data_IF_489353563719
#
_entry.id   IF_489353563719
#
_cell.length_a   1.000
_cell.length_b   1.000
_cell.length_c   1.000
_cell.angle_alpha   90.00
_cell.angle_beta   90.00
_cell.angle_gamma   90.00
#
_symmetry.space_group_name_H-M   'P 1'
#
loop_
_entity.id
_entity.type
_entity.pdbx_description
1 polymer ?
#
# COMPACT_ATOMS: atom_id res chain seq x y z
N UNK A 1 -4.07 -30.88 -6.25
CA UNK A 1 -4.14 -30.09 -5.73
C UNK A 1 -4.31 -29.14 -5.77
N UNK A 2 -5.30 -28.59 -5.04
CA UNK A 2 -5.47 -26.86 -5.04
C UNK A 2 -4.59 -25.70 -5.02
N UNK A 3 -4.75 -25.24 -5.49
CA UNK A 3 -4.08 -24.21 -4.97
C UNK A 3 -4.71 -23.51 -3.77
N UNK A 4 -3.85 -23.09 -3.07
CA UNK A 4 -4.80 -21.66 -2.18
C UNK A 4 -4.80 -20.54 -2.94
N UNK A 5 -5.64 -20.10 -2.56
CA UNK A 5 -6.33 -18.74 -2.95
C UNK A 5 -5.35 -17.78 -3.24
N UNK A 6 -4.10 -17.29 -2.33
CA UNK A 6 -3.18 -16.17 -2.15
C UNK A 6 -2.08 -17.21 -2.75
N UNK A 7 -1.12 -16.39 -3.71
CA UNK A 7 -0.18 -16.36 -3.74
C UNK A 7 1.08 -16.45 -2.78
N UNK A 8 1.99 -16.97 -2.80
CA UNK A 8 3.44 -16.96 -1.74
C UNK A 8 3.55 -15.55 -2.18
N UNK A 9 3.85 -14.84 -1.01
CA UNK A 9 4.87 -13.64 -1.10
C UNK A 9 6.17 -13.78 -1.31
N UNK A 10 6.52 -13.10 -2.97
CA UNK A 10 7.58 -13.23 -3.36
C UNK A 10 8.56 -12.12 -3.03
N UNK A 11 9.82 -12.47 -3.28
CA UNK A 11 10.97 -11.58 -2.86
C UNK A 11 10.42 -10.04 -3.19
N UNK A 12 9.96 -9.95 -4.72
CA UNK A 12 9.98 -8.93 -4.96
C UNK A 12 8.32 -8.20 -4.43
N UNK A 13 7.64 -9.18 -4.17
CA UNK A 13 6.19 -8.84 -3.17
C UNK A 13 6.50 -8.22 -2.43
N UNK A 14 7.51 -8.80 -1.59
CA UNK A 14 7.92 -7.89 -0.31
C UNK A 14 8.27 -6.87 -0.31
N UNK A 15 9.43 -6.68 -1.55
CA UNK A 15 10.09 -5.34 -1.27
C UNK A 15 9.23 -4.39 -1.87
N UNK A 16 8.18 -4.59 -2.73
CA UNK A 16 7.12 -3.55 -3.30
C UNK A 16 6.34 -3.43 -2.17
N UNK A 17 5.69 -4.07 -1.05
CA UNK A 17 4.66 -3.91 -0.25
C UNK A 17 5.82 -2.93 0.87
N UNK A 18 6.88 -3.56 0.79
CA UNK A 18 7.84 -2.60 1.96
C UNK A 18 8.02 -1.73 1.94
N UNK A 19 8.45 -1.13 0.59
CA UNK A 19 8.65 0.19 -0.93
C UNK A 19 7.27 1.27 -0.23
N UNK A 20 6.62 0.27 -0.64
CA UNK A 20 5.03 1.43 -0.43
C UNK A 20 4.50 1.48 0.76
N UNK A 21 4.75 0.73 2.21
CA UNK A 21 4.68 0.84 3.31
C UNK A 21 4.94 2.05 3.85
N UNK A 22 6.57 2.09 3.50
CA UNK A 22 7.73 2.76 4.19
C UNK A 22 7.14 4.45 3.64
N UNK A 23 6.87 4.46 2.30
CA UNK A 23 6.99 5.80 1.71
C UNK A 23 5.41 6.16 2.41
N UNK A 24 4.06 5.74 2.12
CA UNK A 24 3.39 5.93 2.76
C UNK A 24 3.01 5.86 4.64
N UNK A 25 4.14 5.46 5.32
CA UNK A 25 4.30 6.28 6.39
C UNK A 25 5.16 7.23 6.67
N UNK A 26 6.11 7.72 5.77
CA UNK A 26 6.77 8.70 5.74
C UNK A 26 5.84 9.93 5.17
N UNK A 27 5.17 9.59 4.45
CA UNK A 27 3.92 10.99 3.61
C UNK A 27 2.75 11.27 4.92
N UNK A 28 2.88 10.34 5.97
CA UNK A 28 1.79 10.64 7.47
C UNK A 28 1.04 9.88 7.82
N UNK A 29 0.95 8.96 7.06
CA UNK A 29 -0.52 7.60 7.15
C UNK A 29 -0.41 7.41 8.24
N UNK A 30 -1.62 7.26 8.83
CA UNK A 30 -1.96 7.14 10.60
C UNK A 30 -1.63 5.77 11.15
N UNK A 31 -1.84 4.77 9.86
CA UNK A 31 -2.14 3.00 10.30
C UNK A 31 -0.83 2.86 10.62
N UNK A 32 -1.00 1.90 11.30
CA UNK A 32 0.68 1.27 11.51
C UNK A 32 1.19 0.36 10.07
N UNK A 33 2.61 0.18 10.49
CA UNK A 33 3.12 -0.24 9.31
C UNK A 33 2.90 -1.62 8.75
N UNK A 34 2.21 -2.41 9.94
CA UNK A 34 2.31 -3.89 9.12
C UNK A 34 0.82 -3.79 8.83
N UNK A 35 -0.09 -2.32 8.96
CA UNK A 35 -1.45 -2.39 8.11
C UNK A 35 -1.03 -1.53 6.62
N UNK A 36 0.04 -1.19 6.36
CA UNK A 36 0.23 -0.48 5.73
C UNK A 36 0.75 -1.51 4.42
N UNK A 37 1.49 -2.31 5.67
CA UNK A 37 2.15 -3.39 4.26
C UNK A 37 1.38 -4.58 3.67
N UNK A 38 0.15 -4.79 4.56
CA UNK A 38 -0.78 -5.60 4.22
C UNK A 38 -1.37 -4.66 2.98
N UNK A 39 -2.16 -3.68 2.81
CA UNK A 39 -2.39 -2.82 2.17
C UNK A 39 -1.29 -2.78 0.64
N UNK A 40 -0.10 -3.02 0.84
CA UNK A 40 1.23 -2.83 -0.11
C UNK A 40 1.06 -3.94 -0.88
N UNK A 41 0.58 -5.47 -0.55
CA UNK A 41 0.82 -6.33 -0.46
C UNK A 41 -0.51 -6.59 -1.43
N UNK A 42 -1.51 -6.28 -1.37
CA UNK A 42 -2.96 -6.13 -2.09
C UNK A 42 -2.87 -5.29 -3.26
N UNK A 43 -2.11 -4.17 -2.92
CA UNK A 43 -2.05 -3.66 -4.12
C UNK A 43 -1.18 -4.09 -5.00
N UNK A 44 -0.30 -4.58 -4.97
CA UNK A 44 0.86 -5.17 -5.64
C UNK A 44 0.64 -6.67 -6.93
N UNK A 45 -0.79 -6.85 -6.45
CA UNK A 45 -1.36 -7.85 -7.22
C UNK A 45 -2.17 -7.18 -8.65
N UNK A 46 -2.21 -5.89 -8.56
CA UNK A 46 -3.05 -5.21 -9.18
C UNK A 46 -1.98 -4.13 -10.18
N UNK A 47 -0.99 -3.34 -9.15
CA UNK A 47 -0.05 -2.64 -9.38
C UNK A 47 1.40 -3.02 -9.99
N UNK A 48 1.74 -4.58 -9.56
CA UNK A 48 2.81 -4.71 -9.93
C UNK A 48 3.73 -4.37 -11.13
N UNK A 49 3.18 -3.76 -11.97
CA UNK A 49 4.11 -2.81 -13.16
C UNK A 49 4.11 -1.99 -12.87
N UNK A 50 3.57 -1.32 -11.75
CA UNK A 50 4.19 0.01 -11.56
C UNK A 50 4.95 0.16 -10.21
N UNK A 51 5.68 1.40 -10.34
CA UNK A 51 6.81 1.83 -9.04
C UNK A 51 5.71 1.84 -7.71
N UNK A 52 6.43 1.07 -6.75
CA UNK A 52 5.51 1.37 -5.63
C UNK A 52 5.49 2.52 -4.93
N UNK A 53 6.38 3.24 -5.37
CA UNK A 53 6.27 4.54 -4.91
C UNK A 53 5.29 5.89 -5.30
N UNK A 54 5.33 5.43 -6.73
CA UNK A 54 4.34 6.20 -7.48
C UNK A 54 2.78 5.82 -7.42
N UNK A 55 2.47 4.78 -6.75
CA UNK A 55 1.85 3.90 -6.32
C UNK A 55 1.23 4.26 -5.07
N UNK A 56 2.17 4.56 -4.00
CA UNK A 56 1.97 5.28 -2.48
C UNK A 56 1.17 6.65 -2.95
N UNK A 57 2.07 7.55 -3.29
CA UNK A 57 1.48 8.56 -3.71
C UNK A 57 0.10 9.27 -4.32
N UNK A 58 -0.33 8.26 -5.23
CA UNK A 58 -1.23 8.05 -6.09
C UNK A 58 -2.47 7.79 -4.90
N UNK A 59 -2.15 6.57 -4.03
CA UNK A 59 -2.85 6.29 -2.91
C UNK A 59 -3.11 7.13 -2.27
N UNK A 60 -2.37 8.04 -1.57
CA UNK A 60 -2.16 9.11 -0.80
C UNK A 60 -2.95 10.61 -1.07
N UNK A 61 -2.95 10.50 -2.67
CA UNK A 61 -4.00 11.45 -2.86
C UNK A 61 -5.11 11.38 -2.79
N UNK A 62 -5.65 10.18 -2.35
CA UNK A 62 -7.03 9.79 -2.46
C UNK A 62 -7.22 9.31 -0.91
N UNK A 63 -6.26 9.41 -0.34
CA UNK A 63 -6.84 8.95 1.33
C UNK A 63 -7.68 9.68 2.02
N UNK A 64 -8.27 8.86 2.74
CA UNK A 64 -9.53 9.37 3.55
C UNK A 64 -8.64 9.46 4.72
N UNK A 65 -8.76 10.66 4.86
CA UNK A 65 -8.49 11.59 5.87
C UNK A 65 -9.13 11.28 7.41
N UNK A 66 -8.75 11.25 8.24
CA UNK A 66 -9.67 11.21 9.33
C UNK A 66 -9.88 13.00 9.67
N UNK A 67 -10.10 13.19 10.04
CA UNK A 67 -10.10 14.09 10.55
C UNK A 67 -10.09 14.85 9.53
N UNK A 68 -10.05 15.13 9.02
CA UNK A 68 -9.88 16.47 7.83
C UNK A 68 -10.97 16.89 7.28
N UNK A 69 -10.99 16.97 7.57
CA UNK A 69 -11.34 17.16 7.25
C UNK A 69 -11.50 17.94 5.52
N UNK A 70 -11.88 17.86 5.81
CA UNK A 70 -12.13 18.41 5.67
C UNK A 70 -12.58 18.94 4.76
N UNK A 71 -12.34 18.83 4.39
CA UNK A 71 -12.72 19.20 4.03
C UNK A 71 -13.54 19.82 3.09
N UNK A 72 -13.96 20.02 3.79
CA UNK A 72 -14.09 20.15 3.48
C UNK A 72 -14.85 20.93 2.77
N UNK A 73 -15.02 20.57 2.64
CA UNK A 73 -15.27 21.57 2.52
C UNK A 73 -15.68 22.24 1.85
#
# INVERSE_FOLDING_TARGET
>A
MSQPASPPLTFEAFQWADAFATHLKGLGAPNTADQLFALGRRLYLEYQELDAIDVAETVWAKWPSEGGTSSTR
#
